data_IF_895880360892
#
_entry.id   IF_895880360892
#
_cell.length_a   1.000
_cell.length_b   1.000
_cell.length_c   1.000
_cell.angle_alpha   90.00
_cell.angle_beta   90.00
_cell.angle_gamma   90.00
#
_symmetry.space_group_name_H-M   'P 1'
#
loop_
_entity.id
_entity.type
_entity.pdbx_description
1 polymer ?
#
# COMPACT_ATOMS: atom_id res chain seq x y z
N UNK A 1 7.48 -14.94 6.26
CA UNK A 1 7.78 -14.70 7.66
C UNK A 1 8.74 -13.20 7.94
N UNK A 2 9.03 -12.79 6.72
CA UNK A 2 9.88 -11.79 6.86
C UNK A 2 9.65 -10.30 6.03
N UNK A 3 8.02 -10.28 5.70
CA UNK A 3 7.51 -9.06 5.26
C UNK A 3 6.84 -8.19 6.14
N UNK A 4 6.47 -8.45 7.23
CA UNK A 4 5.99 -7.82 8.62
C UNK A 4 6.72 -6.93 9.02
N UNK A 5 8.27 -7.28 9.49
CA UNK A 5 8.83 -6.70 9.98
C UNK A 5 9.71 -5.59 8.79
N UNK A 6 9.59 -5.71 7.98
CA UNK A 6 10.61 -5.18 6.55
C UNK A 6 9.52 -4.01 6.16
N UNK A 7 8.48 -4.01 6.11
CA UNK A 7 7.49 -2.93 5.74
C UNK A 7 7.45 -1.67 7.27
N UNK A 8 7.48 -2.47 8.45
CA UNK A 8 7.07 -1.86 9.54
C UNK A 8 8.61 -0.84 9.05
N UNK A 9 9.52 -1.23 9.15
CA UNK A 9 10.65 -0.74 9.26
C UNK A 9 11.02 0.69 7.76
N UNK A 10 10.28 0.43 6.86
CA UNK A 10 9.96 0.93 5.92
C UNK A 10 8.88 2.68 6.12
N UNK A 11 8.19 2.41 7.50
CA UNK A 11 7.42 3.28 7.84
C UNK A 11 6.34 2.94 7.18
N UNK A 12 5.88 1.82 6.73
CA UNK A 12 4.45 1.50 6.30
C UNK A 12 3.32 1.10 7.84
N UNK A 13 1.88 1.29 7.68
CA UNK A 13 1.25 0.92 8.24
C UNK A 13 0.04 0.05 7.19
N UNK A 14 -0.22 -0.89 7.86
CA UNK A 14 -1.30 -1.84 6.77
C UNK A 14 -2.65 -1.55 7.50
N UNK A 15 -3.42 -1.05 6.56
CA UNK A 15 -5.20 -0.95 6.29
C UNK A 15 -5.89 -2.58 5.61
N UNK A 16 -7.27 -2.50 5.90
CA UNK A 16 -7.97 -2.97 4.85
C UNK A 16 -9.45 -2.50 5.07
N UNK A 17 -9.95 -2.47 3.78
CA UNK A 17 -11.24 -1.90 3.44
C UNK A 17 -12.30 -2.49 2.55
N UNK A 18 -13.37 -2.90 3.38
CA UNK A 18 -14.54 -3.46 2.32
C UNK A 18 -15.38 -2.12 1.90
N UNK A 19 -15.44 -2.16 -0.10
CA UNK A 19 -16.17 -1.25 -0.45
C UNK A 19 -17.57 -1.96 -0.79
N UNK A 20 -18.36 -1.21 -1.20
CA UNK A 20 -19.89 -2.13 -2.25
C UNK A 20 -19.63 -0.53 -3.34
N UNK A 21 -19.60 -0.84 -4.69
CA UNK A 21 -19.64 -0.41 -5.59
C UNK A 21 -20.72 -0.57 -6.24
N UNK A 22 -21.88 0.05 -6.53
CA UNK A 22 -23.27 -0.46 -7.08
C UNK A 22 -23.29 -2.27 -7.00
N UNK A 23 -23.29 -2.66 -5.95
CA UNK A 23 -23.82 -3.93 -5.20
C UNK A 23 -22.37 -4.96 -5.89
N UNK A 24 -21.25 -4.27 -6.17
CA UNK A 24 -20.33 -4.96 -6.22
C UNK A 24 -19.35 -4.75 -4.94
N UNK A 25 -19.45 -5.95 -4.00
CA UNK A 25 -18.46 -5.78 -3.29
C UNK A 25 -16.73 -6.20 -3.35
N UNK A 26 -15.98 -5.63 -3.10
CA UNK A 26 -14.50 -5.75 -2.83
C UNK A 26 -13.60 -4.91 -1.82
N UNK A 27 -12.91 -6.43 -1.24
CA UNK A 27 -11.78 -5.71 -0.19
C UNK A 27 -10.85 -6.00 -0.88
N UNK A 28 -9.86 -4.93 0.03
CA UNK A 28 -9.34 -3.80 -0.24
C UNK A 28 -7.78 -4.01 0.62
N UNK A 29 -6.67 -4.48 0.64
CA UNK A 29 -5.82 -4.43 1.63
C UNK A 29 -5.12 -3.28 1.29
N UNK A 30 -3.93 -2.61 1.99
CA UNK A 30 -3.32 -1.49 1.25
C UNK A 30 -2.28 -1.12 2.99
N UNK A 31 -0.92 -0.87 2.32
CA UNK A 31 -0.27 -0.09 3.40
C UNK A 31 -0.16 0.74 3.02
N UNK A 32 0.22 2.19 4.25
CA UNK A 32 0.51 3.90 4.36
C UNK A 32 1.80 4.10 4.72
N UNK A 33 2.45 4.54 4.24
CA UNK A 33 4.10 5.54 4.96
C UNK A 33 3.19 7.19 4.72
N UNK A 34 3.54 8.04 5.60
CA UNK A 34 3.26 9.26 5.95
C UNK A 34 1.81 10.13 5.73
N UNK A 35 1.91 11.13 5.54
CA UNK A 35 0.01 11.55 5.87
C UNK A 35 0.12 12.56 4.30
N UNK A 36 -1.30 12.60 4.08
CA UNK A 36 -1.48 13.23 2.84
C UNK A 36 -0.63 15.20 2.89
N UNK A 37 -0.63 15.55 1.92
CA UNK A 37 -0.24 16.94 1.86
C UNK A 37 -0.26 17.72 0.76
N UNK A 38 -0.83 19.13 0.43
CA UNK A 38 -1.57 19.87 -0.66
C UNK A 38 -0.61 20.13 -1.55
N UNK A 39 0.58 20.06 -0.91
CA UNK A 39 1.92 20.62 -1.69
C UNK A 39 2.45 19.62 -2.35
N UNK A 40 2.66 18.52 -2.20
CA UNK A 40 3.09 17.10 -2.36
C UNK A 40 2.48 15.84 -2.68
N UNK A 41 1.98 15.53 -4.33
CA UNK A 41 1.20 14.06 -4.09
C UNK A 41 1.24 12.86 -3.32
N UNK A 42 0.30 12.45 -3.21
CA UNK A 42 0.29 10.91 -3.37
C UNK A 42 0.74 9.95 -4.08
N UNK A 43 1.50 9.24 -3.69
CA UNK A 43 2.11 8.14 -4.72
C UNK A 43 1.39 7.00 -4.30
N UNK A 44 0.61 6.00 -5.34
CA UNK A 44 -0.07 4.70 -5.64
C UNK A 44 0.85 3.73 -5.92
N UNK A 45 1.08 3.08 -5.15
CA UNK A 45 1.96 1.74 -6.05
C UNK A 45 1.15 0.79 -6.68
N UNK A 46 0.97 0.29 -7.66
CA UNK A 46 0.37 -0.92 -8.07
C UNK A 46 1.26 -1.54 -8.51
N UNK A 47 0.68 -3.06 -8.01
CA UNK A 47 1.84 -4.20 -8.66
C UNK A 47 0.99 -4.81 -9.83
N UNK A 48 2.41 -5.66 -10.46
CA UNK A 48 2.01 -6.22 -11.80
C UNK A 48 1.16 -7.85 -11.33
N UNK A 49 0.97 -8.50 -12.53
CA UNK A 49 0.90 -10.12 -12.35
C UNK A 49 1.31 -10.66 -11.51
N UNK A 50 0.82 -11.58 -10.42
CA UNK A 50 1.17 -12.43 -9.85
C UNK A 50 2.12 -11.93 -8.43
N UNK A 51 2.09 -10.87 -8.05
CA UNK A 51 2.71 -9.72 -7.34
C UNK A 51 1.67 -9.44 -6.35
N UNK A 52 1.96 -8.46 -5.23
CA UNK A 52 1.21 -7.98 -3.91
C UNK A 52 2.09 -6.71 -3.76
N UNK A 53 0.81 -6.27 -2.58
CA UNK A 53 1.68 -4.50 -2.25
C UNK A 53 2.29 -4.63 -1.68
N UNK A 54 3.58 -5.75 -1.15
CA UNK A 54 4.70 -5.88 -0.58
C UNK A 54 5.90 -5.60 -1.72
N UNK A 55 5.49 -5.84 -2.83
CA UNK A 55 6.83 -6.01 -3.89
C UNK A 55 7.33 -4.33 -3.67
N UNK A 56 6.83 -3.61 -3.15
CA UNK A 56 7.58 -1.94 -3.33
C UNK A 56 8.41 -1.70 -2.04
N UNK A 57 8.07 -2.38 -1.04
CA UNK A 57 8.64 -2.22 0.19
C UNK A 57 10.21 -1.69 0.19
N UNK A 58 11.00 -2.36 -0.78
CA UNK A 58 12.47 -1.62 -0.90
C UNK A 58 12.18 -0.54 -1.28
N UNK A 59 11.65 -0.38 -2.13
CA UNK A 59 11.99 1.23 -3.12
C UNK A 59 10.93 2.07 -1.88
N UNK A 60 10.13 1.64 -1.27
CA UNK A 60 9.01 2.95 -0.57
C UNK A 60 10.50 3.06 0.69
N UNK A 61 11.26 2.25 1.18
CA UNK A 61 12.46 2.50 2.25
C UNK A 61 13.34 4.00 1.69
N UNK A 62 13.69 4.07 0.58
CA UNK A 62 14.46 5.23 0.03
C UNK A 62 13.31 6.24 -0.17
N UNK A 63 12.32 6.41 -0.29
CA UNK A 63 11.96 7.47 -0.59
C UNK A 63 11.49 8.53 0.58
N UNK A 64 11.60 10.17 0.45
CA UNK A 64 11.71 10.53 2.02
C UNK A 64 10.36 10.56 2.74
N UNK A 65 10.40 10.85 3.84
CA UNK A 65 9.15 10.04 5.09
C UNK A 65 8.28 11.50 5.26
N UNK A 66 8.35 12.40 4.15
CA UNK A 66 7.57 13.18 4.29
C UNK A 66 6.45 13.37 2.92
N UNK A 67 6.62 12.26 2.06
CA UNK A 67 5.62 11.82 0.62
C UNK A 67 4.77 10.78 1.66
N UNK A 68 3.37 10.84 0.82
CA UNK A 68 2.69 9.89 1.32
C UNK A 68 2.54 8.65 0.19
N UNK A 69 2.76 7.58 0.60
CA UNK A 69 2.79 6.57 0.14
C UNK A 69 1.61 5.87 0.28
N UNK A 70 1.10 4.52 -0.92
CA UNK A 70 -0.21 4.12 -0.78
C UNK A 70 0.49 2.57 -1.30
N UNK A 71 0.50 1.43 -0.44
CA UNK A 71 0.54 0.49 -1.53
C UNK A 71 -0.26 -0.34 -2.17
N UNK A 72 -1.00 -1.18 -3.00
CA UNK A 72 -2.31 -1.77 -2.83
C UNK A 72 -2.19 -3.12 -3.31
N UNK A 73 -3.21 -4.12 -2.52
CA UNK A 73 -3.43 -5.16 -3.52
C UNK A 73 -4.69 -5.20 -4.00
N UNK A 74 -4.57 -5.30 -5.48
CA UNK A 74 -5.73 -5.69 -5.78
C UNK A 74 -6.65 -6.63 -6.03
N UNK A 75 -8.20 -6.35 -6.29
CA UNK A 75 -9.00 -7.60 -5.92
C UNK A 75 -8.42 -9.06 -6.32
N UNK A 76 -8.11 -10.13 -5.56
CA UNK A 76 -8.10 -11.69 -5.92
C UNK A 76 -6.51 -11.86 -5.74
N UNK A 77 -5.93 -10.75 -4.90
CA UNK A 77 -4.62 -11.00 -4.79
C UNK A 77 -4.10 -10.73 -3.39
N UNK A 78 -3.25 -10.84 -2.69
CA UNK A 78 -2.66 -10.66 -1.25
C UNK A 78 -3.42 -11.14 -0.28
N UNK A 79 -3.79 -10.13 0.91
CA UNK A 79 -4.41 -10.00 2.07
C UNK A 79 -5.83 -9.70 2.50
#
# INVERSE_FOLDING_TARGET
MHSKFTAYRAGLTKHSLLTDNNGVRASFSYNEKGSRNREKPSIVFVHGLSSNKETWISIIKNIPSDYHCITVDLPGHGE
#
